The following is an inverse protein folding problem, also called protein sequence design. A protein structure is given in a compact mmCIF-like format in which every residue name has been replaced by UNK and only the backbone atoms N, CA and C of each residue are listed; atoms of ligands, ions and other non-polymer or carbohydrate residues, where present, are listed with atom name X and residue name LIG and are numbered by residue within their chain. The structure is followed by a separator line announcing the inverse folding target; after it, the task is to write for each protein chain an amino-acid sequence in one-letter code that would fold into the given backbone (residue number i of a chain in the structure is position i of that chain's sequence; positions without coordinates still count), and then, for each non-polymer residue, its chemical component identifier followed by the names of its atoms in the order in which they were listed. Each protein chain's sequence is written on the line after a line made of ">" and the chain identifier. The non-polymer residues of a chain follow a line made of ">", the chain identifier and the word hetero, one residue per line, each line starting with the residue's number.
data_IF_301398082369
#
_entry.id   IF_301398082369
#
_cell.length_a   1.000
_cell.length_b   1.000
_cell.length_c   1.000
_cell.angle_alpha   90.00
_cell.angle_beta   90.00
_cell.angle_gamma   90.00
#
_symmetry.space_group_name_H-M   'P 1'
#
loop_
_entity.id
_entity.type
_entity.pdbx_description
1 polymer ?
#
# COMPACT_ATOMS: atom_id res chain seq x y z
N UNK A 1 -39.73 55.77 10.56
CA UNK A 1 -39.79 54.77 10.45
C UNK A 1 -38.28 53.99 9.44
N UNK A 2 -37.43 55.16 8.93
CA UNK A 2 -36.06 54.50 8.53
C UNK A 2 -34.80 54.19 9.25
N UNK A 3 -34.61 54.69 10.56
CA UNK A 3 -33.72 54.58 11.39
C UNK A 3 -33.65 52.68 11.54
N UNK A 4 -34.30 51.66 12.21
CA UNK A 4 -33.92 50.63 12.01
C UNK A 4 -33.71 49.75 10.93
N UNK A 5 -34.28 50.27 9.59
CA UNK A 5 -34.13 49.75 8.20
C UNK A 5 -32.21 49.51 7.87
N UNK A 6 -31.40 50.58 8.50
CA UNK A 6 -29.93 50.90 8.75
C UNK A 6 -29.44 49.99 9.30
N UNK A 7 -30.16 49.66 11.26
CA UNK A 7 -29.50 48.56 11.63
C UNK A 7 -29.41 47.14 11.25
N UNK A 8 -30.82 46.91 10.63
CA UNK A 8 -30.78 45.57 10.03
C UNK A 8 -29.82 45.21 9.14
N UNK A 9 -29.84 46.30 8.30
CA UNK A 9 -28.99 45.71 6.72
C UNK A 9 -26.90 45.66 7.19
N UNK A 10 -26.72 46.41 8.16
CA UNK A 10 -25.74 46.08 9.01
C UNK A 10 -25.25 44.94 9.50
N UNK A 11 -26.44 44.28 10.09
CA UNK A 11 -26.31 43.44 10.74
C UNK A 11 -26.73 42.56 10.09
N UNK A 12 -27.32 41.79 8.92
CA UNK A 12 -27.12 41.21 7.56
C UNK A 12 -25.55 40.89 7.01
N UNK A 13 -25.50 42.27 6.34
CA UNK A 13 -24.16 42.43 6.51
C UNK A 13 -22.57 42.07 7.28
N UNK A 14 -22.96 42.22 8.33
CA UNK A 14 -22.32 41.11 9.38
C UNK A 14 -22.05 39.99 9.63
N UNK A 15 -23.29 39.41 9.49
CA UNK A 15 -23.75 37.96 9.83
C UNK A 15 -22.79 37.40 8.16
N UNK A 16 -23.27 37.55 6.78
CA UNK A 16 -22.94 37.32 5.41
C UNK A 16 -21.34 37.96 5.54
N UNK A 17 -20.84 38.21 6.32
CA UNK A 17 -19.04 38.64 6.47
C UNK A 17 -18.48 37.07 7.40
N UNK A 18 -18.88 37.13 8.51
CA UNK A 18 -19.06 36.09 9.44
C UNK A 18 -18.85 34.48 8.69
N UNK A 19 -20.23 34.44 8.13
CA UNK A 19 -20.38 33.68 6.90
C UNK A 19 -19.42 33.06 5.99
N UNK A 20 -18.66 33.93 5.49
CA UNK A 20 -17.46 34.16 4.49
C UNK A 20 -16.19 33.55 5.10
N UNK A 21 -16.04 35.09 5.94
CA UNK A 21 -14.70 34.12 6.54
C UNK A 21 -15.19 33.22 7.92
N UNK A 22 -15.65 32.43 7.35
CA UNK A 22 -16.58 31.05 8.05
C UNK A 22 -15.17 30.09 8.83
N UNK A 23 -15.33 29.30 9.78
CA UNK A 23 -14.46 29.19 10.93
C UNK A 23 -13.33 28.31 10.08
N UNK A 24 -11.93 28.94 10.01
CA UNK A 24 -10.77 28.23 9.62
C UNK A 24 -10.08 27.69 10.74
N UNK A 25 -11.18 26.48 11.70
CA UNK A 25 -11.15 25.61 12.68
C UNK A 25 -9.51 24.65 12.15
N UNK A 26 -8.53 25.93 12.49
CA UNK A 26 -7.44 25.20 12.81
C UNK A 26 -6.94 23.84 13.66
N UNK A 27 -7.69 22.58 13.47
CA UNK A 27 -7.35 21.10 14.35
C UNK A 27 -6.00 21.08 14.11
N UNK A 28 -5.37 20.42 15.36
CA UNK A 28 -4.52 20.41 16.28
C UNK A 28 -3.74 19.41 15.49
N UNK A 29 -3.18 19.72 14.25
CA UNK A 29 -2.82 18.35 13.02
C UNK A 29 -1.37 17.84 13.67
N UNK A 30 -1.55 16.74 13.18
CA UNK A 30 -0.77 15.65 13.66
C UNK A 30 0.90 15.82 13.08
N UNK A 31 1.92 15.29 12.59
CA UNK A 31 3.23 14.87 12.10
C UNK A 31 3.85 13.71 12.36
N UNK A 32 4.10 13.71 11.14
CA UNK A 32 4.89 12.23 10.57
C UNK A 32 6.35 12.73 10.19
N UNK A 33 6.86 11.88 10.47
CA UNK A 33 8.32 12.10 10.39
C UNK A 33 9.43 10.71 10.21
N UNK A 34 10.24 11.09 9.66
CA UNK A 34 10.94 9.34 9.81
C UNK A 34 12.22 9.86 8.96
N UNK A 35 13.30 8.74 8.12
CA UNK A 35 14.98 8.62 7.49
C UNK A 35 14.64 7.92 6.38
N UNK A 36 14.91 8.39 5.27
CA UNK A 36 15.47 7.31 4.43
C UNK A 36 16.62 6.82 4.19
N UNK A 37 16.56 5.20 4.41
CA UNK A 37 17.83 4.96 3.86
C UNK A 37 17.53 3.83 2.72
N UNK A 38 19.28 3.43 2.04
CA UNK A 38 19.38 2.61 1.32
C UNK A 38 19.40 1.21 1.89
N UNK A 39 19.82 0.16 0.92
CA UNK A 39 19.68 -1.74 1.40
C UNK A 39 21.25 -1.77 2.47
N UNK A 40 21.89 -0.56 1.87
CA UNK A 40 23.20 -0.97 2.31
C UNK A 40 22.66 0.35 4.14
N UNK A 41 22.05 0.64 4.43
CA UNK A 41 22.16 1.54 5.37
C UNK A 41 22.55 3.12 5.22
N UNK A 42 22.87 3.23 4.03
CA UNK A 42 23.45 4.53 4.17
C UNK A 42 21.92 5.62 3.89
N UNK A 43 22.63 6.95 3.91
CA UNK A 43 21.44 8.05 4.08
C UNK A 43 21.31 8.26 3.04
N UNK A 44 19.66 8.17 2.10
CA UNK A 44 19.45 8.65 0.83
C UNK A 44 19.00 10.35 0.92
N UNK A 45 19.46 10.98 0.13
CA UNK A 45 19.74 12.70 0.14
C UNK A 45 18.60 12.75 -1.28
N UNK A 46 17.40 13.62 -1.52
CA UNK A 46 16.70 14.33 -2.45
C UNK A 46 16.17 13.16 -3.11
N UNK A 47 15.41 11.85 -2.34
CA UNK A 47 14.40 11.16 -2.35
C UNK A 47 13.38 12.23 -2.69
N UNK A 48 12.57 11.77 -3.61
CA UNK A 48 10.71 12.66 -3.54
C UNK A 48 9.92 11.46 -2.71
N UNK A 49 9.60 12.17 -2.22
CA UNK A 49 8.41 11.77 -1.14
C UNK A 49 7.23 12.62 -1.09
N UNK A 50 6.23 11.61 -1.88
CA UNK A 50 4.67 11.66 -1.68
C UNK A 50 3.93 11.00 -0.79
N UNK A 51 3.23 11.80 0.08
CA UNK A 51 2.18 11.41 1.02
C UNK A 51 0.80 11.36 0.33
N UNK A 52 0.06 9.81 0.40
CA UNK A 52 -1.57 9.96 -0.25
C UNK A 52 -2.29 9.72 1.21
N UNK A 53 -3.66 10.23 0.75
CA UNK A 53 -4.89 9.68 2.34
C UNK A 53 -5.80 9.38 1.05
N UNK A 54 -6.79 8.41 1.07
CA UNK A 54 -7.70 8.10 0.24
C UNK A 54 -7.25 7.64 -0.97
N UNK A 55 -5.94 7.63 -1.57
CA UNK A 55 -5.73 7.88 -3.24
C UNK A 55 -5.52 9.11 -3.14
N UNK A 56 -5.69 10.07 -2.70
CA UNK A 56 -5.17 11.03 -3.43
C UNK A 56 -3.66 11.97 -2.77
N UNK A 57 -2.77 13.05 -3.54
CA UNK A 57 -1.63 13.45 -2.71
C UNK A 57 -2.27 14.37 -1.88
N UNK A 58 -1.70 14.42 -0.60
CA UNK A 58 -2.27 14.95 0.19
C UNK A 58 -0.59 15.98 0.42
N UNK A 59 0.29 15.55 0.51
CA UNK A 59 1.88 16.03 0.45
C UNK A 59 2.94 15.44 -0.42
N UNK A 60 3.77 16.83 -0.76
CA UNK A 60 4.88 16.21 -1.66
C UNK A 60 6.44 16.87 -0.60
N UNK A 61 7.22 16.32 -0.85
CA UNK A 61 8.72 16.68 -0.16
C UNK A 61 9.77 15.76 -0.56
N UNK A 62 11.01 16.33 -0.02
CA UNK A 62 11.93 15.61 -0.52
C UNK A 62 13.06 15.53 0.44
N UNK A 63 13.51 14.19 0.56
CA UNK A 63 14.63 13.76 1.76
C UNK A 63 15.69 14.57 2.12
N UNK A 64 15.97 15.63 3.15
CA UNK A 64 17.50 16.30 3.44
C UNK A 64 18.60 15.57 3.00
N UNK A 65 19.48 16.52 3.22
CA UNK A 65 21.40 15.83 3.04
C UNK A 65 21.14 14.27 4.11
N UNK A 66 20.41 14.26 4.88
CA UNK A 66 20.51 13.24 6.59
C UNK A 66 19.63 12.04 6.03
N UNK A 67 19.05 12.23 4.98
CA UNK A 67 17.63 11.68 4.50
C UNK A 67 16.48 11.72 5.31
N UNK A 68 16.52 12.50 6.20
CA UNK A 68 15.14 13.32 7.58
C UNK A 68 14.21 13.90 6.04
N UNK A 69 13.10 13.07 7.07
CA UNK A 69 11.87 14.28 6.32
C UNK A 69 11.09 14.34 7.53
N UNK A 70 10.15 15.59 7.54
CA UNK A 70 8.89 15.82 8.27
C UNK A 70 7.49 16.96 7.68
N UNK A 71 6.31 15.64 7.78
CA UNK A 71 5.54 16.41 7.57
C UNK A 71 4.59 16.51 8.44
N UNK A 72 3.93 18.12 8.70
CA UNK A 72 3.54 18.64 9.67
C UNK A 72 2.08 19.14 9.56
N UNK A 73 0.90 19.18 10.57
CA UNK A 73 -0.57 19.72 9.89
C UNK A 73 -1.18 18.52 9.02
N UNK A 74 -0.77 17.17 9.82
CA UNK A 74 -1.58 15.96 9.10
C UNK A 74 -2.71 15.86 9.98
N UNK A 75 -3.82 14.98 9.61
CA UNK A 75 -5.12 15.04 10.16
C UNK A 75 -4.95 13.68 10.65
N UNK A 76 -6.35 13.04 11.47
CA UNK A 76 -5.36 11.54 12.15
C UNK A 76 -6.26 10.58 10.98
N UNK A 77 -5.36 9.47 11.03
CA UNK A 77 -6.65 8.67 9.67
C UNK A 77 -5.28 7.73 8.41
N UNK A 78 -5.33 7.38 8.12
CA UNK A 78 -4.81 6.07 7.82
C UNK A 78 -3.48 7.17 5.96
N UNK A 79 -2.55 7.18 5.85
CA UNK A 79 -1.89 7.60 4.77
C UNK A 79 -0.99 6.64 3.89
N UNK A 80 -0.66 6.49 2.78
CA UNK A 80 0.23 5.81 2.15
C UNK A 80 2.08 6.54 1.64
N UNK A 81 2.55 6.39 2.48
CA UNK A 81 4.42 7.14 1.84
C UNK A 81 4.81 6.22 1.11
N UNK A 82 4.66 6.90 -0.27
CA UNK A 82 5.74 6.96 -1.59
C UNK A 82 6.65 7.80 -1.27
N UNK A 83 8.11 6.64 -1.26
CA UNK A 83 9.35 7.30 -1.23
C UNK A 83 10.23 6.66 -2.97
N UNK A 84 10.50 7.64 -3.65
CA UNK A 84 10.88 7.13 -4.66
C UNK A 84 12.80 7.64 -4.87
N UNK A 85 13.93 7.20 -5.75
CA UNK A 85 15.17 7.66 -5.77
C UNK A 85 15.62 6.81 -6.96
N UNK A 86 16.36 7.28 -7.85
CA UNK A 86 16.37 6.99 -9.26
C UNK A 86 17.51 5.81 -9.00
N UNK A 87 18.67 6.17 -8.01
CA UNK A 87 19.53 4.65 -8.17
C UNK A 87 19.13 3.82 -6.77
N UNK A 88 18.28 4.54 -6.08
CA UNK A 88 17.82 3.54 -4.52
C UNK A 88 16.87 2.99 -4.63
N UNK A 89 15.97 2.79 -5.80
CA UNK A 89 14.81 2.13 -5.84
C UNK A 89 13.64 2.90 -5.10
N UNK A 90 13.04 2.13 -4.86
CA UNK A 90 11.32 2.38 -4.30
C UNK A 90 10.78 2.60 -2.62
N UNK A 91 10.26 2.87 -2.33
CA UNK A 91 9.06 2.20 -0.81
C UNK A 91 7.70 2.62 -1.06
N UNK A 92 6.85 1.79 -0.84
CA UNK A 92 5.43 2.00 -0.19
C UNK A 92 5.33 1.61 0.84
N UNK A 93 4.90 2.38 1.95
CA UNK A 93 4.23 1.68 3.53
C UNK A 93 3.00 2.92 3.79
N UNK A 94 2.26 1.99 4.40
CA UNK A 94 0.83 1.77 4.59
C UNK A 94 0.97 2.59 6.16
N UNK A 95 0.51 3.96 6.20
CA UNK A 95 0.84 4.74 7.88
C UNK A 95 -0.55 5.06 8.11
N UNK A 96 -1.15 4.36 9.38
CA UNK A 96 -2.05 4.91 10.53
C UNK A 96 -1.00 6.44 11.11
N UNK A 97 -1.55 6.99 11.54
CA UNK A 97 -1.49 7.99 12.39
C UNK A 97 -2.54 8.71 13.24
N UNK A 98 -2.65 8.24 14.72
CA UNK A 98 -3.25 8.50 15.80
C UNK A 98 -2.81 9.86 16.50
N UNK A 99 -1.23 10.07 16.81
CA UNK A 99 -0.85 11.37 17.27
C UNK A 99 0.27 11.58 16.03
N UNK A 100 1.27 11.89 17.16
CA UNK A 100 2.48 12.49 16.20
C UNK A 100 3.47 11.33 16.15
N UNK A 101 3.77 10.67 14.92
CA UNK A 101 4.27 9.76 14.35
C UNK A 101 6.04 9.93 14.23
N UNK A 102 7.09 8.95 14.67
CA UNK A 102 8.13 9.10 13.76
C UNK A 102 8.38 7.32 13.29
N UNK A 103 8.42 7.25 11.85
CA UNK A 103 8.64 5.49 11.73
C UNK A 103 9.69 5.16 11.66
N UNK A 104 11.10 6.12 12.36
CA UNK A 104 12.20 5.62 12.54
C UNK A 104 12.95 5.72 10.70
N UNK A 105 14.05 4.32 10.72
CA UNK A 105 15.20 4.62 9.48
C UNK A 105 14.73 3.64 8.28
N UNK A 106 13.47 3.99 7.21
CA UNK A 106 13.10 3.00 6.56
C UNK A 106 14.31 2.94 4.92
N UNK A 107 14.38 1.65 4.45
CA UNK A 107 15.34 1.74 3.20
C UNK A 107 13.88 1.28 1.76
N UNK A 108 14.91 1.92 0.75
CA UNK A 108 14.17 1.61 -0.13
C UNK A 108 14.62 0.39 -0.86
N UNK A 109 13.80 -0.12 -1.62
CA UNK A 109 14.29 -1.51 -2.29
C UNK A 109 13.97 -1.28 -3.67
N UNK A 110 14.90 -1.79 -4.91
CA UNK A 110 15.04 -2.01 -5.79
C UNK A 110 14.02 -2.73 -6.43
N UNK A 111 12.97 -3.22 -5.88
CA UNK A 111 12.02 -4.29 -6.41
C UNK A 111 11.06 -3.07 -6.71
N UNK A 112 10.92 -3.37 -8.48
CA UNK A 112 9.95 -3.06 -8.96
C UNK A 112 8.60 -3.09 -8.57
N UNK A 113 7.60 -2.17 -8.70
CA UNK A 113 6.13 -2.85 -8.08
C UNK A 113 5.56 -3.72 -9.29
N UNK A 114 5.45 -5.06 -9.57
CA UNK A 114 5.15 -5.46 -10.57
C UNK A 114 4.03 -4.79 -11.41
N UNK A 115 4.60 -4.54 -12.47
CA UNK A 115 3.51 -3.85 -13.21
C UNK A 115 3.21 -5.31 -14.23
N UNK A 116 1.69 -5.20 -14.08
CA UNK A 116 0.46 -6.09 -14.66
C UNK A 116 0.44 -5.50 -16.02
N UNK A 117 0.80 -6.26 -17.05
CA UNK A 117 1.31 -6.64 -18.39
C UNK A 117 1.73 -8.12 -18.85
N UNK A 118 0.55 -8.65 -19.36
CA UNK A 118 0.75 -10.47 -19.58
C UNK A 118 1.54 -10.94 -20.94
N UNK A 119 1.59 -11.87 -21.07
CA UNK A 119 2.10 -13.20 -21.77
C UNK A 119 2.90 -12.66 -23.57
N UNK A 120 3.79 -13.44 -23.99
CA UNK A 120 3.76 -14.53 -23.55
C UNK A 120 5.53 -15.17 -24.18
N UNK A 121 6.07 -16.78 -23.63
CA UNK A 121 7.32 -17.02 -24.37
C UNK A 121 8.64 -16.62 -23.98
N UNK A 122 9.81 -17.63 -24.04
CA UNK A 122 9.27 -18.81 -24.11
C UNK A 122 11.32 -19.78 -23.39
N UNK A 123 10.96 -20.91 -22.79
CA UNK A 123 11.78 -22.02 -22.85
C UNK A 123 13.86 -21.81 -23.11
N UNK A 124 14.34 -21.63 -21.61
CA UNK A 124 15.52 -22.18 -22.46
C UNK A 124 15.64 -22.89 -20.82
N UNK A 125 16.25 -24.38 -20.91
CA UNK A 125 16.94 -25.16 -20.17
C UNK A 125 17.60 -25.64 -20.83
N UNK A 126 18.84 -25.62 -20.20
CA UNK A 126 19.71 -26.73 -19.62
C UNK A 126 20.71 -26.67 -18.33
N UNK A 127 20.53 -27.60 -17.15
CA UNK A 127 21.49 -27.75 -16.32
C UNK A 127 22.94 -27.09 -15.61
N UNK A 128 23.01 -27.65 -14.48
CA UNK A 128 23.94 -27.39 -13.41
C UNK A 128 24.69 -25.64 -13.34
N UNK A 129 24.28 -25.52 -11.77
CA UNK A 129 25.52 -25.23 -10.96
C UNK A 129 24.88 -25.92 -9.28
N UNK A 130 26.24 -25.82 -9.12
CA UNK A 130 26.37 -26.97 -7.40
C UNK A 130 26.33 -26.01 -6.51
N UNK A 131 25.76 -26.08 -5.39
CA UNK A 131 25.57 -24.65 -4.37
C UNK A 131 27.10 -25.16 -3.41
N UNK A 132 28.03 -23.80 -3.63
CA UNK A 132 29.59 -23.86 -2.94
C UNK A 132 29.04 -23.56 -0.95
N UNK A 133 29.24 -24.76 -0.63
CA UNK A 133 29.11 -24.33 0.56
C UNK A 133 30.17 -23.29 1.61
N UNK A 134 29.84 -22.16 1.73
CA UNK A 134 30.85 -21.36 2.62
C UNK A 134 31.28 -22.34 4.01
N UNK A 135 32.27 -22.86 4.34
CA UNK A 135 32.71 -23.16 4.99
C UNK A 135 32.76 -22.41 6.49
N UNK A 136 32.46 -22.20 7.51
CA UNK A 136 33.18 -21.18 8.26
C UNK A 136 32.92 -22.66 9.49
N UNK A 137 34.60 -22.41 9.72
CA UNK A 137 34.85 -23.14 11.01
C UNK A 137 34.59 -22.74 12.49
N UNK A 138 33.91 -23.11 13.50
CA UNK A 138 33.87 -22.74 14.89
C UNK A 138 34.95 -24.08 15.69
N UNK A 139 35.32 -23.42 16.62
CA UNK A 139 36.17 -24.42 17.23
C UNK A 139 35.48 -25.35 18.24
N UNK A 140 35.64 -26.49 18.21
CA UNK A 140 35.08 -27.61 18.64
C UNK A 140 35.71 -27.62 20.04
N UNK A 141 34.59 -27.14 21.25
CA UNK A 141 34.71 -27.33 22.90
C UNK A 141 33.72 -28.77 23.24
N UNK A 142 34.72 -29.94 23.96
CA UNK A 142 33.84 -30.69 23.98
C UNK A 142 32.83 -30.73 24.87
N UNK A 143 31.74 -32.02 24.34
CA UNK A 143 30.17 -32.26 24.80
C UNK A 143 29.96 -32.47 26.57
N UNK A 144 29.39 -32.12 26.81
CA UNK A 144 28.78 -32.15 28.48
C UNK A 144 27.36 -31.84 28.53
N UNK A 145 26.44 -32.79 28.26
CA UNK A 145 24.73 -32.77 28.37
C UNK A 145 24.43 -32.01 27.35
N UNK A 146 24.21 -33.32 26.41
CA UNK A 146 22.65 -33.60 25.41
C UNK A 146 21.97 -32.49 24.67
N UNK A 147 23.90 -31.90 24.06
CA UNK A 147 23.18 -30.90 22.79
C UNK A 147 22.25 -31.79 21.81
N UNK A 148 21.21 -31.44 21.36
CA UNK A 148 21.24 -32.23 19.82
C UNK A 148 21.78 -31.91 18.74
N UNK A 149 22.13 -32.70 18.46
CA UNK A 149 23.44 -33.23 17.20
C UNK A 149 22.74 -31.74 15.79
N UNK A 150 24.03 -31.44 15.72
CA UNK A 150 23.92 -30.28 14.55
C UNK A 150 22.98 -30.40 13.45
N UNK A 151 22.84 -32.09 13.03
CA UNK A 151 21.87 -32.62 11.91
C UNK A 151 20.65 -32.49 12.36
N UNK A 152 19.89 -32.36 13.61
CA UNK A 152 19.69 -32.75 14.09
C UNK A 152 18.49 -31.50 14.19
N UNK A 153 19.28 -30.22 14.60
CA UNK A 153 19.27 -29.20 14.50
C UNK A 153 18.45 -28.48 12.95
N UNK A 154 19.55 -28.57 12.01
CA UNK A 154 19.20 -27.82 11.19
C UNK A 154 17.91 -29.35 10.23
N UNK A 155 17.68 -30.14 10.63
CA UNK A 155 16.16 -30.77 9.95
C UNK A 155 15.00 -30.29 10.79
N UNK A 156 14.86 -29.42 12.07
CA UNK A 156 14.01 -28.91 12.87
C UNK A 156 14.09 -27.71 12.11
N UNK A 157 14.98 -27.01 11.86
CA UNK A 157 14.64 -25.80 11.32
C UNK A 157 14.32 -26.00 9.79
N UNK A 158 14.64 -26.74 8.72
CA UNK A 158 13.93 -26.86 7.57
C UNK A 158 12.83 -27.43 7.96
N UNK A 159 11.90 -28.16 9.20
CA UNK A 159 10.81 -28.08 8.89
C UNK A 159 9.57 -27.22 9.75
N UNK A 160 10.25 -26.39 10.66
CA UNK A 160 9.78 -25.17 10.83
C UNK A 160 9.53 -24.36 9.76
N UNK A 161 10.61 -24.05 8.74
CA UNK A 161 10.94 -23.27 7.23
C UNK A 161 9.66 -23.37 6.54
N UNK A 162 9.74 -24.75 6.67
CA UNK A 162 8.27 -25.69 5.81
C UNK A 162 6.92 -25.59 6.06
N UNK A 163 6.93 -25.45 7.31
CA UNK A 163 5.97 -25.14 8.46
C UNK A 163 5.58 -23.83 8.03
N UNK A 164 6.41 -22.26 7.97
CA UNK A 164 5.92 -20.63 8.02
C UNK A 164 5.82 -20.90 6.83
N UNK A 165 6.29 -21.67 6.03
CA UNK A 165 5.94 -21.04 4.50
C UNK A 165 4.55 -21.89 4.14
N UNK A 166 4.07 -22.63 4.73
CA UNK A 166 2.64 -23.30 4.89
C UNK A 166 1.57 -22.16 4.73
N UNK A 167 2.42 -21.87 6.25
CA UNK A 167 1.58 -20.76 7.06
C UNK A 167 1.39 -19.79 6.37
N UNK A 168 2.22 -19.22 5.75
CA UNK A 168 2.41 -17.73 5.07
C UNK A 168 1.48 -17.85 4.05
N UNK A 169 1.69 -19.19 2.84
CA UNK A 169 0.92 -19.35 1.60
C UNK A 169 -1.17 -19.47 1.90
N UNK A 170 -0.52 -19.92 3.29
CA UNK A 170 -2.70 -20.04 3.57
C UNK A 170 -3.26 -18.66 3.95
N UNK A 171 -2.25 -17.99 4.86
CA UNK A 171 -2.54 -16.47 4.89
C UNK A 171 -2.39 -15.65 4.13
N UNK A 172 -1.82 -16.13 2.70
CA UNK A 172 -1.81 -15.14 1.76
C UNK A 172 -2.45 -15.92 0.85
N UNK A 173 -3.53 -16.60 1.14
CA UNK A 173 -4.09 -16.92 -0.06
C UNK A 173 -5.93 -16.51 0.81
N UNK A 174 -5.96 -16.34 1.78
CA UNK A 174 -7.10 -15.71 3.05
C UNK A 174 -7.00 -14.30 2.44
N UNK A 175 -6.08 -13.60 2.49
CA UNK A 175 -5.72 -12.23 2.31
C UNK A 175 -6.38 -12.01 0.26
N UNK A 176 -5.84 -12.88 -0.06
CA UNK A 176 -6.32 -12.75 -1.38
C UNK A 176 -8.01 -13.01 -1.75
N UNK A 177 -8.45 -14.23 -0.99
CA UNK A 177 -9.65 -14.08 -0.84
C UNK A 177 -10.51 -13.28 -0.17
N UNK A 178 -10.09 -12.67 0.85
CA UNK A 178 -10.97 -11.32 1.62
C UNK A 178 -10.76 -10.10 0.73
N UNK A 179 -9.16 -9.94 -0.51
CA UNK A 179 -9.69 -8.94 -0.87
C UNK A 179 -10.71 -9.11 -2.27
N UNK A 180 -11.01 -10.35 -2.47
CA UNK A 180 -11.73 -10.53 -3.23
C UNK A 180 -13.24 -10.38 -3.01
N UNK A 181 -13.61 -11.03 -1.63
CA UNK A 181 -14.81 -10.38 -1.37
C UNK A 181 -14.95 -9.07 -0.79
N UNK A 182 -14.02 -8.25 -0.48
CA UNK A 182 -14.26 -7.13 -0.10
C UNK A 182 -14.05 -6.25 -1.61
N UNK A 183 -14.06 -6.43 -2.80
CA UNK A 183 -13.80 -6.25 -4.05
C UNK A 183 -15.56 -5.92 -4.03
N UNK A 184 -16.19 -6.86 -4.40
CA UNK A 184 -17.86 -7.84 -4.71
C UNK A 184 -17.99 -6.68 -3.49
N UNK A 185 -18.01 -6.45 -1.80
CA UNK A 185 -19.30 -5.58 -1.38
C UNK A 185 -18.51 -3.83 -1.81
N UNK A 186 -17.77 -3.49 -2.39
CA UNK A 186 -17.16 -2.43 -2.57
C UNK A 186 -18.41 -2.07 -4.09
N UNK A 187 -17.88 -2.95 -5.11
CA UNK A 187 -18.45 -2.71 -5.90
C UNK A 187 -18.91 -4.16 -6.92
N UNK A 188 -19.98 -4.71 -6.73
CA UNK A 188 -20.14 -6.07 -7.26
C UNK A 188 -20.43 -5.97 -8.54
N UNK A 189 -20.31 -5.16 -9.19
CA UNK A 189 -19.93 -5.33 -10.88
C UNK A 189 -18.84 -6.13 -11.30
N UNK A 190 -17.65 -5.01 -10.51
CA UNK A 190 -16.24 -5.28 -11.01
C UNK A 190 -15.84 -6.44 -11.20
N UNK A 191 -16.27 -7.74 -10.65
CA UNK A 191 -16.25 -9.14 -11.39
C UNK A 191 -16.26 -9.70 -12.78
N UNK A 192 -17.14 -8.89 -13.54
CA UNK A 192 -17.88 -9.07 -14.92
C UNK A 192 -16.97 -7.66 -15.62
N UNK A 193 -15.82 -8.32 -16.07
CA UNK A 193 -14.82 -7.97 -17.34
C UNK A 193 -15.52 -7.43 -18.59
N UNK A 194 -17.23 -7.51 -18.74
CA UNK A 194 -17.77 -7.64 -20.12
C UNK A 194 -19.08 -6.15 -19.49
N UNK A 195 -18.71 -5.14 -20.39
CA UNK A 195 -20.09 -4.40 -20.31
C UNK A 195 -20.88 -4.87 -21.94
N UNK A 196 -22.42 -4.73 -21.40
CA UNK A 196 -23.07 -4.83 -22.35
C UNK A 196 -24.23 -3.83 -22.71
N UNK A 197 -23.33 -2.66 -23.63
CA UNK A 197 -24.12 -1.61 -23.99
C UNK A 197 -25.54 -2.47 -25.05
N UNK A 198 -26.69 -2.07 -24.29
CA UNK A 198 -28.17 -2.39 -25.70
C UNK A 198 -28.41 -0.85 -26.48
N UNK A 199 -28.77 -0.95 -27.37
CA UNK A 199 -29.39 -0.23 -28.51
C UNK A 199 -30.18 1.09 -28.00
N UNK A 200 -30.51 0.68 -26.52
CA UNK A 200 -31.83 2.06 -26.10
C UNK A 200 -30.55 3.26 -24.86
N UNK A 201 -29.16 2.60 -25.24
CA UNK A 201 -28.49 3.37 -24.10
C UNK A 201 -28.06 2.61 -23.06
N UNK A 202 -28.82 1.59 -21.86
CA UNK A 202 -29.05 1.12 -21.01
C UNK A 202 -27.33 0.23 -20.76
N UNK A 203 -26.83 0.22 -20.04
CA UNK A 203 -25.91 -0.61 -19.80
C UNK A 203 -26.59 -1.99 -18.88
N UNK A 204 -25.66 -3.40 -19.50
CA UNK A 204 -26.18 -4.64 -18.69
C UNK A 204 -25.42 -5.25 -17.80
N UNK A 205 -24.81 -5.48 -16.85
CA UNK A 205 -23.40 -6.42 -16.34
C UNK A 205 -24.30 -7.72 -15.81
N UNK A 206 -23.58 -8.38 -15.79
CA UNK A 206 -23.51 -9.95 -15.58
C UNK A 206 -22.50 -11.16 -16.40
N UNK A 207 -23.12 -12.17 -16.25
CA UNK A 207 -22.63 -13.74 -16.80
C UNK A 207 -23.30 -14.07 -17.98
N UNK A 208 -22.51 -13.97 -19.07
CA UNK A 208 -22.98 -14.43 -20.50
C UNK A 208 -22.99 -16.33 -20.44
N UNK A 209 -24.71 -16.68 -20.36
CA UNK A 209 -24.96 -17.99 -20.01
C UNK A 209 -24.61 -19.07 -21.28
N UNK A 210 -25.51 -18.00 -22.71
CA UNK A 210 -25.47 -18.53 -24.05
C UNK A 210 -25.21 -17.06 -24.70
N UNK A 211 -24.82 -17.47 -25.99
CA UNK A 211 -24.71 -16.82 -27.02
C UNK A 211 -24.32 -17.39 -28.42
N UNK A 212 -24.81 -16.77 -29.13
CA UNK A 212 -25.08 -17.04 -30.77
C UNK A 212 -25.45 -15.78 -31.45
N UNK A 213 -25.52 -15.67 -33.55
CA UNK A 213 -25.14 -14.78 -33.82
C UNK A 213 -26.53 -14.19 -33.75
N UNK A 214 -27.64 -14.21 -33.26
CA UNK A 214 -28.95 -13.89 -33.23
C UNK A 214 -29.58 -13.53 -31.64
N UNK A 215 -28.87 -14.04 -30.58
CA UNK A 215 -29.15 -14.03 -29.40
C UNK A 215 -28.20 -14.16 -27.94
N UNK A 216 -28.61 -13.36 -27.12
CA UNK A 216 -27.73 -13.43 -25.71
C UNK A 216 -28.07 -13.98 -24.50
N UNK A 217 -28.23 -14.28 -24.06
CA UNK A 217 -28.54 -14.96 -22.96
C UNK A 217 -27.52 -14.16 -21.52
N UNK A 218 -28.00 -13.52 -20.62
CA UNK A 218 -27.48 -12.64 -19.32
C UNK A 218 -27.63 -13.59 -18.19
N UNK A 219 -27.01 -13.74 -17.32
CA UNK A 219 -27.76 -13.86 -15.83
C UNK A 219 -26.90 -12.76 -14.97
N UNK A 220 -27.97 -12.07 -14.73
CA UNK A 220 -27.20 -10.50 -13.91
C UNK A 220 -27.97 -10.45 -12.57
N UNK A 221 -27.21 -9.46 -11.56
CA UNK A 221 -27.87 -9.56 -10.56
C UNK A 221 -28.54 -8.04 -9.94
N UNK A 222 -29.98 -8.18 -10.28
CA UNK A 222 -31.13 -7.16 -9.97
C UNK A 222 -32.08 -7.75 -9.46
#
# INVERSE_FOLDING_TARGET
>A
MTLTRSLQKRFVFAIAVFMLFGTLVFAKGVALSGRIVDADGNKVKKAALTLLSGGEVVKEDKTGGNGKFKFKKLDKGDYVLQANHEEHGSLEMIITLADNKDIGDVALSTEEKPKETGEVVAAVDPTKAKPERISVTVPQTMEAMGSPSKDFILNELNFEIKKLSAEFKHLSQENDDLKALSKMWVNPLTIYSKEIILKNGSTVFGKIIYQDDKSLKVETLV
#
